data_IF_474329411705
#
_entry.id   IF_474329411705
#
_cell.length_a   1.000
_cell.length_b   1.000
_cell.length_c   1.000
_cell.angle_alpha   90.00
_cell.angle_beta   90.00
_cell.angle_gamma   90.00
#
_symmetry.space_group_name_H-M   'P 1'
#
loop_
_entity.id
_entity.type
_entity.pdbx_description
1 polymer ?
#
# COMPACT_ATOMS: atom_id res chain seq x y z
N UNK A 1 -5.17 -4.49 20.40
CA UNK A 1 -4.87 -3.39 19.56
C UNK A 1 -5.41 -2.54 20.88
N UNK A 2 -4.49 -1.48 21.67
CA UNK A 2 -5.10 -0.46 21.99
C UNK A 2 -4.58 0.85 21.74
N UNK A 3 -5.46 1.75 21.98
CA UNK A 3 -5.22 3.04 21.39
C UNK A 3 -5.29 3.93 22.19
N UNK A 4 -4.29 4.73 22.31
CA UNK A 4 -4.26 5.71 23.75
C UNK A 4 -4.37 6.83 23.08
N UNK A 5 -5.45 7.62 23.21
CA UNK A 5 -5.46 8.79 22.68
C UNK A 5 -6.15 9.94 23.50
N UNK A 6 -5.24 10.78 23.46
CA UNK A 6 -5.62 12.11 23.62
C UNK A 6 -6.08 12.59 22.78
N UNK A 7 -7.46 12.99 22.53
CA UNK A 7 -7.85 13.87 21.55
C UNK A 7 -7.11 15.55 21.69
N UNK A 8 -7.38 15.89 22.73
CA UNK A 8 -6.98 17.27 23.24
C UNK A 8 -5.23 17.76 22.39
N UNK A 9 -4.62 16.56 22.38
CA UNK A 9 -3.44 16.72 22.42
C UNK A 9 -2.78 15.69 21.68
N UNK A 10 -3.59 15.68 19.65
CA UNK A 10 -3.15 15.17 18.92
C UNK A 10 -1.91 14.37 18.74
N UNK A 11 -0.34 15.54 18.46
CA UNK A 11 0.83 14.91 18.82
C UNK A 11 1.20 13.94 19.85
N UNK A 12 0.39 13.36 20.66
CA UNK A 12 1.10 12.97 21.74
C UNK A 12 0.62 11.18 21.44
N UNK A 13 -0.26 11.38 20.32
CA UNK A 13 -0.94 9.92 19.86
C UNK A 13 0.04 8.92 19.75
N UNK A 14 -0.43 7.62 20.64
CA UNK A 14 0.76 6.17 20.49
C UNK A 14 -0.04 5.68 20.07
N UNK A 15 0.40 5.13 19.02
CA UNK A 15 -0.30 3.49 18.63
C UNK A 15 0.52 2.37 18.67
N UNK A 16 0.00 1.99 20.00
CA UNK A 16 0.71 0.59 20.10
C UNK A 16 -0.40 -0.90 19.91
N UNK A 17 -0.01 -1.59 18.68
CA UNK A 17 -0.64 -2.47 18.60
C UNK A 17 0.39 -3.73 18.71
N UNK A 18 -0.45 -4.33 20.02
CA UNK A 18 -0.46 -6.02 20.29
C UNK A 18 -1.11 -7.14 20.03
N UNK A 19 -0.66 -7.42 18.44
CA UNK A 19 -1.29 -9.32 18.60
C UNK A 19 -1.52 -10.09 18.90
N UNK A 20 -1.91 -10.13 20.14
CA UNK A 20 -2.60 -11.68 20.90
C UNK A 20 -3.23 -12.51 20.40
N UNK A 21 -2.46 -13.35 19.41
CA UNK A 21 -2.86 -14.67 19.05
C UNK A 21 -3.86 -15.56 19.86
N UNK A 22 -5.19 -15.77 20.02
CA UNK A 22 -6.41 -16.62 20.69
C UNK A 22 -6.82 -17.15 19.58
N UNK A 23 -6.20 -18.42 19.57
CA UNK A 23 -7.30 -19.59 18.90
C UNK A 23 -6.65 -19.61 17.19
N UNK A 24 -5.98 -18.58 17.02
CA UNK A 24 -5.34 -18.50 15.54
C UNK A 24 -4.51 -19.16 14.83
N UNK A 25 -4.50 -19.89 13.91
CA UNK A 25 -3.65 -20.36 12.89
C UNK A 25 -3.82 -20.23 11.68
N UNK A 26 -2.70 -20.26 11.45
CA UNK A 26 -2.46 -20.10 9.30
C UNK A 26 -2.61 -20.91 9.47
N UNK A 27 -3.08 -21.69 8.64
CA UNK A 27 -3.13 -23.38 8.00
C UNK A 27 -2.68 -23.02 6.51
N UNK A 28 -2.71 -21.52 5.84
CA UNK A 28 -2.08 -21.82 4.45
C UNK A 28 -1.46 -20.57 4.54
N UNK A 29 -0.23 -20.35 3.64
CA UNK A 29 0.32 -19.70 3.46
C UNK A 29 0.20 -19.43 1.92
N UNK A 30 -0.94 -18.12 1.21
CA UNK A 30 -1.09 -17.74 0.08
C UNK A 30 0.45 -17.83 -1.00
N UNK A 31 0.30 -18.71 -1.80
CA UNK A 31 1.96 -18.60 -2.75
C UNK A 31 1.62 -17.18 -3.82
N UNK A 32 2.63 -16.28 -3.35
CA UNK A 32 2.77 -15.37 -4.06
C UNK A 32 3.22 -15.88 -5.26
N UNK A 33 3.28 -15.97 -6.27
CA UNK A 33 4.22 -16.05 -7.52
C UNK A 33 4.57 -14.94 -7.73
N UNK A 34 5.73 -14.53 -7.53
CA UNK A 34 6.24 -12.97 -7.96
C UNK A 34 6.83 -12.84 -9.56
N UNK A 35 7.02 -13.77 -10.02
CA UNK A 35 7.24 -14.12 -11.22
C UNK A 35 6.60 -13.30 -12.21
N UNK A 36 4.93 -13.50 -11.77
CA UNK A 36 3.67 -12.67 -12.30
C UNK A 36 3.69 -11.24 -12.73
N UNK A 37 4.58 -10.76 -11.31
CA UNK A 37 5.02 -8.96 -11.34
C UNK A 37 5.97 -8.66 -12.05
N UNK A 38 6.70 -9.82 -12.83
CA UNK A 38 7.25 -9.26 -14.06
C UNK A 38 6.81 -9.58 -15.51
N UNK A 39 5.94 -10.07 -15.24
CA UNK A 39 5.02 -10.40 -16.58
C UNK A 39 4.17 -9.04 -17.42
N UNK A 40 3.13 -8.92 -18.31
CA UNK A 40 2.42 -8.09 -18.97
C UNK A 40 1.30 -8.71 -18.10
N UNK A 41 0.34 -7.60 -17.36
CA UNK A 41 -1.18 -7.53 -17.03
C UNK A 41 -1.77 -6.86 -17.20
N UNK A 42 -3.53 -7.57 -17.69
CA UNK A 42 -4.08 -6.51 -17.54
C UNK A 42 -4.51 -5.79 -16.38
N UNK A 43 -4.72 -4.68 -16.27
CA UNK A 43 -5.00 -3.83 -14.85
C UNK A 43 -6.46 -2.95 -15.23
N UNK A 44 -7.36 -2.87 -14.43
CA UNK A 44 -8.60 -2.44 -14.32
C UNK A 44 -8.65 -1.34 -13.23
N UNK A 45 -8.52 -0.14 -13.23
CA UNK A 45 -8.41 0.88 -12.52
C UNK A 45 -9.92 1.55 -12.09
N UNK A 46 -10.19 1.62 -10.90
CA UNK A 46 -11.31 1.40 -10.09
C UNK A 46 -11.49 2.91 -9.31
N UNK A 47 -12.42 3.53 -9.50
CA UNK A 47 -13.17 5.14 -8.74
C UNK A 47 -14.45 4.95 -8.40
N UNK A 48 -15.01 5.28 -6.76
CA UNK A 48 -15.61 4.85 -6.18
C UNK A 48 -16.59 3.61 -5.89
N UNK A 49 -15.41 2.21 -6.64
CA UNK A 49 -15.80 0.93 -7.10
C UNK A 49 -16.40 0.45 -7.93
N UNK A 50 -16.33 1.92 -8.62
CA UNK A 50 -16.54 1.27 -10.39
C UNK A 50 -15.22 1.17 -10.88
N UNK A 51 -15.59 0.62 -12.15
CA UNK A 51 -13.99 0.17 -12.81
C UNK A 51 -14.89 1.59 -13.78
N UNK A 52 -13.03 2.39 -14.37
CA UNK A 52 -12.93 3.18 -14.83
C UNK A 52 -12.53 3.04 -16.13
N UNK A 53 -11.21 2.22 -16.31
CA UNK A 53 -10.40 2.11 -17.13
C UNK A 53 -9.76 0.77 -16.98
N UNK A 54 -9.47 0.09 -18.15
CA UNK A 54 -9.16 -1.40 -18.34
C UNK A 54 -8.11 -1.06 -19.11
N UNK A 55 -6.76 -1.47 -19.84
CA UNK A 55 -5.58 -1.47 -19.88
C UNK A 55 -4.51 -2.52 -19.36
N UNK A 56 -3.71 -2.94 -20.61
CA UNK A 56 -2.53 -3.81 -19.99
C UNK A 56 -1.32 -3.21 -19.68
N UNK A 57 -0.80 -3.42 -18.35
CA UNK A 57 0.30 -2.94 -18.04
C UNK A 57 1.44 -3.69 -18.14
N UNK A 58 2.50 -3.11 -19.18
CA UNK A 58 3.59 -4.17 -20.12
C UNK A 58 3.74 -3.52 -21.09
N UNK A 59 5.06 -4.21 -22.23
CA UNK A 59 4.95 -3.57 -23.74
C UNK A 59 4.32 -3.72 -24.94
N UNK A 60 2.87 -4.17 -24.52
CA UNK A 60 2.37 -4.57 -25.50
C UNK A 60 1.15 -2.83 -25.09
N UNK A 61 1.35 -2.12 -23.81
CA UNK A 61 0.48 -0.32 -24.18
C UNK A 61 1.67 0.09 -24.94
N UNK A 62 1.13 1.41 -25.55
CA UNK A 62 1.86 1.75 -26.60
C UNK A 62 2.39 2.84 -25.54
N UNK A 63 2.43 3.40 -24.41
CA UNK A 63 2.29 4.41 -23.60
C UNK A 63 3.49 3.67 -22.34
N UNK A 64 3.53 2.60 -22.46
CA UNK A 64 4.69 1.67 -21.45
C UNK A 64 6.07 2.39 -21.76
N UNK A 65 6.56 2.88 -20.98
CA UNK A 65 8.41 2.57 -21.53
C UNK A 65 9.32 2.23 -19.88
N UNK A 66 9.90 1.01 -20.22
CA UNK A 66 10.92 0.18 -19.68
C UNK A 66 11.32 1.80 -18.26
N UNK A 67 12.08 0.52 -17.07
CA UNK A 67 12.73 1.65 -15.94
C UNK A 67 13.49 1.79 -16.62
N UNK A 68 14.53 1.21 -17.00
CA UNK A 68 15.80 1.80 -17.79
C UNK A 68 16.01 3.12 -18.38
N UNK A 69 14.77 2.84 -19.20
CA UNK A 69 14.17 4.19 -20.09
C UNK A 69 13.88 5.49 -19.31
N UNK A 70 13.18 5.40 -18.01
CA UNK A 70 12.97 6.51 -17.38
C UNK A 70 13.84 7.29 -16.76
N UNK A 71 13.68 8.79 -17.03
CA UNK A 71 15.11 9.50 -16.10
C UNK A 71 15.19 8.89 -14.98
N UNK A 72 16.72 8.56 -14.32
CA UNK A 72 16.89 8.88 -12.58
C UNK A 72 16.34 9.55 -12.09
N UNK A 73 16.33 11.25 -12.18
CA UNK A 73 15.75 11.82 -11.06
C UNK A 73 14.47 12.26 -11.20
N UNK A 74 13.43 11.21 -12.40
CA UNK A 74 11.90 11.10 -11.87
C UNK A 74 11.84 9.66 -10.96
N UNK A 75 12.37 9.06 -11.67
CA UNK A 75 12.52 7.39 -10.63
C UNK A 75 12.56 8.06 -9.16
N UNK A 76 13.55 8.94 -8.97
CA UNK A 76 13.78 9.42 -7.48
C UNK A 76 12.83 10.72 -6.91
N UNK A 77 12.17 11.66 -7.84
CA UNK A 77 10.98 12.39 -7.45
C UNK A 77 10.00 11.71 -7.09
N UNK A 78 9.09 10.17 -7.80
CA UNK A 78 8.15 9.85 -7.59
C UNK A 78 8.56 8.61 -6.00
N UNK A 79 9.71 8.16 -5.77
CA UNK A 79 10.34 7.41 -4.89
C UNK A 79 10.00 8.54 -3.28
N UNK A 80 10.45 9.63 -3.60
CA UNK A 80 10.94 10.71 -2.80
C UNK A 80 9.23 11.23 -2.26
N UNK A 81 8.36 11.51 -3.12
CA UNK A 81 7.09 11.69 -2.99
C UNK A 81 5.80 11.10 -2.59
N UNK A 82 5.94 9.47 -2.77
CA UNK A 82 5.60 8.19 -2.61
C UNK A 82 6.08 7.37 -1.18
N UNK A 83 6.91 7.22 -0.52
CA UNK A 83 7.45 6.73 -0.17
C UNK A 83 9.14 7.05 0.28
N UNK A 84 8.90 8.00 0.71
CA UNK A 84 10.56 8.80 1.17
C UNK A 84 11.56 7.80 1.43
N UNK A 85 11.24 7.21 2.53
CA UNK A 85 11.81 5.77 3.37
C UNK A 85 11.76 4.27 2.42
N UNK A 86 12.08 4.39 1.16
CA UNK A 86 11.16 2.96 0.86
C UNK A 86 12.66 1.89 0.74
N UNK A 87 13.68 2.30 0.45
CA UNK A 87 14.96 1.92 1.65
C UNK A 87 15.36 1.11 2.77
N UNK A 88 15.00 2.01 3.95
CA UNK A 88 14.54 1.97 4.72
C UNK A 88 13.53 1.10 6.05
N UNK A 89 12.47 0.73 5.04
CA UNK A 89 11.54 0.15 5.89
C UNK A 89 11.47 -1.49 4.64
N UNK A 90 10.85 -2.11 5.43
CA UNK A 90 10.10 -3.89 4.73
C UNK A 90 8.68 -3.63 4.10
N UNK A 91 8.23 -2.52 3.43
CA UNK A 91 7.03 -2.57 3.19
C UNK A 91 6.04 -2.00 3.78
N UNK A 92 6.16 -1.42 4.89
CA UNK A 92 5.41 -0.99 6.04
C UNK A 92 5.92 0.09 6.90
N UNK A 93 5.24 1.08 7.37
CA UNK A 93 5.97 2.26 8.34
C UNK A 93 4.93 2.91 8.82
N UNK A 94 5.48 2.76 9.83
CA UNK A 94 4.41 2.63 11.32
C UNK A 94 4.11 4.44 11.48
N UNK A 95 5.32 4.76 11.65
CA UNK A 95 5.27 6.49 11.71
C UNK A 95 4.55 7.45 10.42
N UNK A 96 4.81 6.79 9.21
CA UNK A 96 4.11 7.65 8.34
C UNK A 96 2.88 7.37 8.14
N UNK A 97 1.92 6.19 8.99
CA UNK A 97 0.70 5.77 9.31
C UNK A 97 0.23 6.43 10.33
N UNK A 98 0.95 6.76 11.34
CA UNK A 98 0.22 7.61 12.10
C UNK A 98 0.23 9.10 12.27
N UNK A 99 1.66 9.48 11.08
CA UNK A 99 1.25 10.92 11.22
C UNK A 99 0.05 11.10 10.34
N UNK A 100 0.02 10.37 9.28
CA UNK A 100 -1.01 10.79 8.51
C UNK A 100 -2.30 10.92 9.21
N UNK A 101 -2.53 9.66 10.32
CA UNK A 101 -3.42 9.77 11.17
C UNK A 101 -3.88 10.88 11.42
N UNK A 102 -2.62 11.42 12.29
CA UNK A 102 -2.79 12.69 12.96
C UNK A 102 -3.07 13.90 12.15
N UNK A 103 -2.53 14.19 11.01
CA UNK A 103 -2.87 14.82 9.75
C UNK A 103 -4.20 14.76 9.90
N UNK A 104 -4.59 13.92 9.23
CA UNK A 104 -6.44 13.51 8.71
C UNK A 104 -7.53 13.74 10.12
N UNK A 105 -7.00 13.41 11.47
CA UNK A 105 -7.74 13.66 12.17
C UNK A 105 -7.68 15.56 12.59
N UNK A 106 -6.89 16.08 12.45
CA UNK A 106 -6.78 17.65 12.57
C UNK A 106 -7.21 18.54 11.42
N UNK A 107 -7.69 18.16 10.51
CA UNK A 107 -8.04 18.51 9.27
C UNK A 107 -9.52 17.92 9.08
N UNK A 108 -9.63 16.71 9.90
CA UNK A 108 -11.08 16.24 9.69
C UNK A 108 -11.47 15.93 8.54
N UNK A 109 -10.87 15.48 7.50
CA UNK A 109 -10.62 14.76 6.49
C UNK A 109 -9.86 13.89 6.29
N UNK A 110 -9.77 12.99 4.36
CA UNK A 110 -8.93 12.37 4.35
C UNK A 110 -7.94 13.39 3.28
N UNK A 111 -6.55 13.70 3.91
CA UNK A 111 -5.69 14.82 3.28
C UNK A 111 -4.51 14.24 3.30
N UNK A 112 -4.06 13.01 4.15
CA UNK A 112 -2.75 12.47 3.80
C UNK A 112 -2.67 11.05 3.60
N UNK A 113 -2.84 10.26 2.74
CA UNK A 113 -1.88 8.56 3.22
C UNK A 113 -1.20 8.48 3.44
N UNK A 114 -1.10 7.51 4.49
CA UNK A 114 0.47 6.40 4.92
C UNK A 114 0.49 5.08 4.37
N UNK A 115 0.19 4.99 2.96
CA UNK A 115 0.56 3.81 1.83
C UNK A 115 1.93 3.98 1.69
N UNK A 116 2.79 2.75 1.66
CA UNK A 116 3.99 2.38 0.71
C UNK A 116 3.87 2.22 -0.26
N UNK A 117 5.01 2.52 -1.38
CA UNK A 117 4.99 1.78 -2.56
C UNK A 117 5.16 0.53 -2.41
N UNK A 118 5.45 -0.36 -1.63
CA UNK A 118 5.24 -1.90 -1.61
C UNK A 118 3.52 -2.52 -0.99
N UNK A 119 3.28 -1.14 0.26
CA UNK A 119 1.18 -1.65 -0.29
C UNK A 119 0.49 -1.32 -1.31
N UNK A 120 0.98 -0.25 -2.28
CA UNK A 120 0.66 -0.46 -3.38
C UNK A 120 0.58 -0.72 -4.50
N UNK A 121 1.80 -1.51 -4.34
CA UNK A 121 2.08 -2.72 -5.14
C UNK A 121 1.44 -3.84 -5.37
N UNK A 122 1.18 -4.44 -3.84
CA UNK A 122 0.47 -5.31 -3.64
C UNK A 122 -1.41 -5.39 -3.51
N UNK A 123 -1.84 -4.20 -3.16
CA UNK A 123 -3.23 -4.04 -3.49
C UNK A 123 -3.51 -4.05 -5.33
N UNK A 124 -2.39 -3.26 -6.04
CA UNK A 124 -2.71 -3.63 -7.27
C UNK A 124 -2.57 -4.46 -8.43
N UNK A 125 -1.73 -5.79 -7.41
CA UNK A 125 -0.90 -7.08 -8.35
C UNK A 125 -1.91 -7.71 -8.28
N UNK A 126 -1.71 -8.57 -9.46
CA UNK A 126 -2.90 -9.69 -10.20
C UNK A 126 -2.90 -10.62 -8.97
N UNK A 127 -2.00 -10.56 -8.21
CA UNK A 127 -1.76 -11.72 -7.53
C UNK A 127 -2.84 -11.80 -6.26
N UNK A 128 -3.33 -10.46 -5.76
CA UNK A 128 -4.44 -10.59 -4.83
C UNK A 128 -5.61 -10.66 -5.15
N UNK A 129 -5.68 -12.00 -6.22
CA UNK A 129 -7.36 -12.51 -5.74
C UNK A 129 -7.71 -12.57 -4.58
N UNK A 130 -8.16 -11.78 -3.50
CA UNK A 130 -8.84 -11.97 -2.44
C UNK A 130 -9.28 -13.38 -2.25
N UNK A 131 -7.82 -14.40 -1.72
CA UNK A 131 -8.86 -15.74 -1.34
C UNK A 131 -9.34 -14.79 -0.18
N UNK A 132 -10.81 -14.82 0.21
CA UNK A 132 -11.49 -14.41 1.57
C UNK A 132 -10.86 -15.16 2.77
N UNK A 133 -10.33 -14.69 3.71
CA UNK A 133 -10.14 -15.03 4.97
C UNK A 133 -11.73 -16.02 5.42
N UNK A 134 -12.10 -17.05 4.65
CA UNK A 134 -12.90 -17.99 5.66
C UNK A 134 -13.04 -18.28 6.93
N UNK A 135 -13.11 -17.01 7.67
CA UNK A 135 -13.30 -16.75 9.36
C UNK A 135 -14.13 -18.61 9.77
N UNK A 136 -13.94 -19.43 9.92
CA UNK A 136 -14.90 -20.48 10.46
C UNK A 136 -15.30 -20.35 11.90
#
# INVERSE_FOLDING_TARGET
MFLDANFALLDSLKLESELKERNFCIVNYGVTDLGKMSEEFIYTAYENGQPVRTFPIGPSWEHFTPLDSISPLLQMSVMQSEDGAFYFHRGFLPEAMREALIQDLKVKRFARGGSTITMQLVMKSPTNTASCLEVS
#
